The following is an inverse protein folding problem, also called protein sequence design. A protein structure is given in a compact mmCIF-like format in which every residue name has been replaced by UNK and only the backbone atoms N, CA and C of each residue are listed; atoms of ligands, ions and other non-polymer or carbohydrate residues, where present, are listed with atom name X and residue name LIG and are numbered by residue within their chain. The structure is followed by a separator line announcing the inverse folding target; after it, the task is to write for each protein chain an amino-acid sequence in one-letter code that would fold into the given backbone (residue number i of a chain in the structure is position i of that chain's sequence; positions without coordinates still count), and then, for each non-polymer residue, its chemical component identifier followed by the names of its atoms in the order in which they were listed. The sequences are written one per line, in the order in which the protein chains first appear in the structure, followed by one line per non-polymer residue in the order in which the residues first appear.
data_IF_933988360313
#
_entry.id   IF_933988360313
#
_cell.length_a   1.000
_cell.length_b   1.000
_cell.length_c   1.000
_cell.angle_alpha   90.00
_cell.angle_beta   90.00
_cell.angle_gamma   90.00
#
_symmetry.space_group_name_H-M   'P 1'
#
loop_
_entity.id
_entity.type
_entity.pdbx_description
1 polymer ?
#
# COMPACT_ATOMS: atom_id res chain seq x y z
N UNK A 1 -8.52 21.61 -1.84
CA UNK A 1 -8.63 20.82 -1.12
C UNK A 1 -8.22 19.46 -2.19
N UNK A 2 -6.86 19.62 -3.12
CA UNK A 2 -6.70 18.83 -4.33
C UNK A 2 -5.71 17.94 -3.95
N UNK A 3 -5.14 17.40 -3.22
CA UNK A 3 -3.98 16.51 -2.94
C UNK A 3 -4.19 15.55 -1.68
N UNK A 4 -3.46 14.74 -1.82
CA UNK A 4 -4.35 13.31 -1.52
C UNK A 4 -2.29 12.49 -0.48
N UNK A 5 -2.21 12.60 0.37
CA UNK A 5 -1.55 11.36 1.50
C UNK A 5 -1.79 10.54 0.98
N UNK A 6 -0.51 9.51 0.72
CA UNK A 6 -0.81 8.46 0.24
C UNK A 6 0.38 7.23 1.74
N UNK A 7 -0.09 6.39 1.94
CA UNK A 7 0.47 5.89 2.84
C UNK A 7 1.29 4.14 1.77
N UNK A 8 2.07 3.49 2.16
CA UNK A 8 2.03 2.38 1.72
C UNK A 8 2.98 1.44 3.18
N UNK A 9 2.02 0.82 3.47
CA UNK A 9 2.06 -0.65 4.11
C UNK A 9 2.09 -1.71 4.07
N UNK A 10 2.56 -2.76 4.48
CA UNK A 10 2.11 -4.02 4.33
C UNK A 10 1.55 -4.51 5.55
N UNK A 11 0.30 -5.40 5.38
CA UNK A 11 -0.35 -5.71 6.38
C UNK A 11 -0.51 -7.36 6.38
N UNK A 12 -0.03 -7.98 7.79
CA UNK A 12 -0.11 -9.54 7.67
C UNK A 12 -1.95 -10.17 8.15
N UNK A 13 -2.47 -10.88 7.59
CA UNK A 13 -3.87 -11.11 7.78
C UNK A 13 -3.48 -12.49 7.97
N UNK A 14 -4.45 -13.38 8.55
CA UNK A 14 -5.40 -14.60 9.01
C UNK A 14 -5.89 -15.40 8.52
N UNK A 15 -6.10 -16.02 7.62
CA UNK A 15 -7.27 -16.78 6.72
C UNK A 15 -7.52 -18.17 7.23
N UNK A 16 -7.73 -18.47 8.34
CA UNK A 16 -7.81 -19.74 8.93
C UNK A 16 -6.80 -19.85 10.00
N UNK A 17 -5.83 -20.60 9.54
CA UNK A 17 -4.33 -21.14 9.36
C UNK A 17 -3.37 -20.51 8.96
N UNK A 18 -3.64 -20.17 7.45
CA UNK A 18 -2.91 -19.51 6.36
C UNK A 18 -2.63 -18.12 6.67
N UNK A 19 -1.47 -17.52 6.60
CA UNK A 19 -0.97 -16.50 6.60
C UNK A 19 -1.38 -15.90 5.33
N UNK A 20 -1.28 -14.68 5.20
CA UNK A 20 -1.74 -13.76 4.25
C UNK A 20 -0.94 -12.52 4.65
N UNK A 21 -0.03 -11.92 3.17
CA UNK A 21 0.56 -10.43 3.68
C UNK A 21 0.10 -9.89 2.23
N UNK A 22 0.05 -8.26 2.39
CA UNK A 22 -0.33 -8.04 1.74
C UNK A 22 0.26 -7.14 1.91
N UNK A 23 0.76 -6.16 0.49
CA UNK A 23 1.60 -5.09 0.11
C UNK A 23 0.27 -3.78 -0.05
N UNK A 24 -0.24 -2.83 0.92
CA UNK A 24 -1.09 -1.87 0.69
C UNK A 24 -0.74 -0.42 0.21
N UNK A 25 -1.57 0.13 -0.87
CA UNK A 25 -1.11 1.55 -0.48
C UNK A 25 -2.65 2.38 -0.17
N UNK A 26 -2.76 2.86 0.55
CA UNK A 26 -3.98 3.94 1.27
C UNK A 26 -3.69 5.58 1.27
N UNK A 27 -5.02 6.05 0.98
CA UNK A 27 -5.01 7.83 1.32
C UNK A 27 -5.60 7.73 2.49
N UNK A 28 -4.28 8.70 3.34
CA UNK A 28 -4.60 9.23 4.80
C UNK A 28 -5.55 10.58 4.59
N UNK A 29 -6.20 9.98 5.86
CA UNK A 29 -7.61 11.04 5.35
C UNK A 29 -8.10 10.94 7.06
N UNK A 30 -8.13 12.21 7.45
CA UNK A 30 -8.69 12.07 8.98
C UNK A 30 -7.43 11.26 9.82
N UNK A 31 -8.04 10.95 10.73
CA UNK A 31 -7.59 9.35 11.57
C UNK A 31 -7.39 8.31 10.90
N UNK A 32 -7.75 7.81 9.80
CA UNK A 32 -8.08 6.90 8.77
C UNK A 32 -7.41 6.81 8.00
N UNK A 33 -7.28 5.16 7.11
CA UNK A 33 -6.30 4.94 6.22
C UNK A 33 -7.08 4.06 5.21
N UNK A 34 -7.56 4.40 4.11
CA UNK A 34 -8.74 4.09 3.59
C UNK A 34 -7.84 3.35 2.03
N UNK A 35 -7.48 2.11 2.40
CA UNK A 35 -7.05 1.31 1.04
C UNK A 35 -7.65 1.81 -0.22
N UNK A 36 -6.22 1.81 -1.24
CA UNK A 36 -7.23 1.92 -2.68
C UNK A 36 -6.60 0.92 -4.05
N UNK A 37 -5.22 0.56 -3.47
CA UNK A 37 -5.05 -0.67 -3.89
C UNK A 37 -4.14 -1.57 -2.91
N UNK A 38 -3.70 -2.60 -3.85
CA UNK A 38 -3.05 -3.70 -2.73
C UNK A 38 -2.67 -5.28 -3.96
N UNK A 39 -1.75 -5.14 -3.49
CA UNK A 39 -0.72 -6.63 -3.71
C UNK A 39 -0.64 -7.97 -2.67
N UNK A 40 -1.11 -9.18 -3.49
CA UNK A 40 -0.71 -10.14 -2.66
C UNK A 40 0.62 -10.69 -2.35
N UNK A 41 1.53 -10.42 -1.70
CA UNK A 41 2.34 -11.16 -1.69
C UNK A 41 2.61 -12.76 -1.21
N UNK A 42 2.88 -13.41 -1.85
CA UNK A 42 2.04 -15.08 -2.34
C UNK A 42 3.63 -15.62 -1.64
N UNK A 43 4.78 -14.99 -1.22
CA UNK A 43 5.97 -15.71 -1.11
C UNK A 43 6.10 -16.06 0.20
N UNK A 44 7.96 -16.58 0.29
CA UNK A 44 8.23 -17.35 1.95
C UNK A 44 8.60 -15.77 2.85
N UNK A 45 7.56 -15.26 4.21
CA UNK A 45 8.40 -14.54 4.51
C UNK A 45 7.88 -12.94 4.42
N UNK A 46 6.72 -12.99 2.83
CA UNK A 46 5.87 -11.87 3.02
C UNK A 46 6.46 -10.92 2.52
N UNK A 47 7.80 -10.44 2.09
CA UNK A 47 8.35 -9.12 2.11
C UNK A 47 8.23 -8.57 0.85
N UNK A 48 7.33 -7.48 0.95
CA UNK A 48 8.17 -6.64 -0.79
C UNK A 48 9.21 -6.14 -0.87
N UNK A 49 9.34 -6.89 -2.43
CA UNK A 49 10.89 -6.15 -2.77
C UNK A 49 10.90 -4.89 -3.81
N UNK A 50 11.44 -4.15 -4.52
CA UNK A 50 11.56 -3.19 -5.10
C UNK A 50 10.37 -3.41 -6.82
N UNK A 51 10.16 -4.60 -7.27
CA UNK A 51 9.57 -4.44 -8.43
C UNK A 51 7.88 -4.48 -8.06
N UNK A 52 7.54 -5.21 -7.16
CA UNK A 52 6.55 -5.61 -6.29
C UNK A 52 5.80 -3.77 -5.54
N UNK A 53 6.76 -3.50 -5.45
CA UNK A 53 6.51 -1.93 -4.54
C UNK A 53 6.26 -1.03 -6.25
N UNK A 54 7.11 -0.96 -7.24
CA UNK A 54 7.15 -0.25 -8.43
C UNK A 54 5.58 -0.95 -9.40
N UNK A 55 5.02 -1.99 -9.17
CA UNK A 55 3.88 -2.34 -9.79
C UNK A 55 2.94 -1.74 -9.19
N UNK A 56 2.76 -1.47 -8.24
CA UNK A 56 1.43 -1.39 -6.90
C UNK A 56 1.89 0.17 -7.25
N UNK A 57 2.93 1.15 -7.29
CA UNK A 57 3.05 2.18 -7.63
C UNK A 57 1.84 3.01 -9.10
N UNK A 58 2.67 2.13 -10.04
CA UNK A 58 2.17 1.96 -10.91
C UNK A 58 0.00 2.15 -11.30
N UNK A 59 -0.09 0.82 -10.71
CA UNK A 59 -1.17 0.81 -10.32
C UNK A 59 -1.95 2.02 -9.65
N UNK A 60 -1.36 2.57 -8.73
CA UNK A 60 -1.93 3.61 -7.53
C UNK A 60 -1.70 4.90 -9.02
N UNK A 61 -0.81 4.96 -9.88
CA UNK A 61 -0.38 6.75 -10.67
C UNK A 61 -1.65 6.53 -11.97
N UNK A 62 -2.21 5.48 -12.44
CA UNK A 62 -3.35 5.11 -13.19
C UNK A 62 -4.70 5.47 -12.50
N UNK A 63 -4.96 5.83 -11.15
CA UNK A 63 -5.70 6.25 -10.21
C UNK A 63 -6.04 7.91 -9.86
N UNK A 64 -4.66 8.14 -8.97
CA UNK A 64 -4.25 9.03 -8.92
C UNK A 64 -2.94 9.95 -9.40
N UNK A 65 -3.37 11.42 -10.46
CA UNK A 65 -2.56 11.51 -11.40
C UNK A 65 -1.22 12.50 -10.23
N UNK A 66 -0.29 11.84 -10.40
CA UNK A 66 0.73 12.69 -9.70
C UNK A 66 0.99 14.50 -9.03
N UNK A 67 0.82 14.94 -9.86
CA UNK A 67 -0.38 16.58 -9.55
C UNK A 67 -1.15 16.24 -8.40
N UNK A 68 -2.12 15.25 -8.44
CA UNK A 68 -2.78 15.25 -6.31
C UNK A 68 -2.09 14.22 -5.34
N UNK A 69 -0.89 14.52 -5.20
CA UNK A 69 0.09 13.78 -4.37
C UNK A 69 0.87 14.89 -3.44
N UNK A 70 0.37 14.34 -2.47
CA UNK A 70 1.10 15.58 -1.53
C UNK A 70 2.62 15.29 -0.64
N UNK A 71 2.50 13.94 -0.36
CA UNK A 71 3.54 13.30 0.48
C UNK A 71 3.22 11.60 0.85
N UNK A 72 4.28 10.97 0.34
CA UNK A 72 4.18 9.39 0.25
C UNK A 72 4.80 9.06 1.99
N UNK A 73 4.13 8.71 3.11
CA UNK A 73 4.76 8.12 4.18
C UNK A 73 4.91 6.81 4.51
N UNK A 74 6.52 6.15 4.20
CA UNK A 74 6.72 4.85 4.85
C UNK A 74 6.35 4.18 6.47
N UNK A 75 5.06 3.93 6.72
CA UNK A 75 5.46 3.37 8.13
C UNK A 75 5.66 1.73 8.29
N UNK A 76 7.13 1.91 8.06
CA UNK A 76 7.65 0.55 8.56
C UNK A 76 6.79 -0.07 9.66
N UNK A 77 6.13 -0.83 9.71
CA UNK A 77 5.65 -2.11 10.71
C UNK A 77 6.48 -2.82 10.60
N UNK A 78 7.36 -2.97 11.84
CA UNK A 78 8.06 -4.10 12.44
C UNK A 78 7.45 -5.51 12.50
#
# INVERSE_FOLDING_TARGET
MDRFTLRMERTNWKHGSKNVNYLVVSIAWQATSIPIVWECLDKKGGNSNTDERIAVMERVLNLIPIKRMDTFWQIVSL
#
